data_IF_883919641888
#
_entry.id   IF_883919641888
#
_cell.length_a   1.000
_cell.length_b   1.000
_cell.length_c   1.000
_cell.angle_alpha   90.00
_cell.angle_beta   90.00
_cell.angle_gamma   90.00
#
_symmetry.space_group_name_H-M   'P 1'
#
loop_
_entity.id
_entity.type
_entity.pdbx_description
1 polymer ?
#
# COMPACT_ATOMS: atom_id res chain seq x y z
N UNK A 1 -20.31 22.23 -17.41
CA UNK A 1 -19.99 23.42 -16.92
C UNK A 1 -19.39 22.83 -15.14
N UNK A 2 -18.18 23.11 -14.83
CA UNK A 2 -17.67 22.46 -13.77
C UNK A 2 -16.61 23.23 -13.23
N UNK A 3 -16.94 24.19 -12.76
CA UNK A 3 -16.63 25.79 -12.53
C UNK A 3 -15.14 25.56 -11.28
N UNK A 4 -14.33 26.01 -12.34
CA UNK A 4 -12.95 26.36 -11.77
C UNK A 4 -13.33 27.21 -10.17
N UNK A 5 -12.81 26.52 -8.92
CA UNK A 5 -12.84 27.18 -7.85
C UNK A 5 -11.43 27.56 -7.08
N UNK A 6 -10.55 28.83 -7.79
CA UNK A 6 -9.46 29.11 -7.35
C UNK A 6 -9.36 29.94 -6.71
N UNK A 7 -8.85 29.70 -5.55
CA UNK A 7 -9.16 30.72 -4.40
C UNK A 7 -7.67 31.30 -3.62
N UNK A 8 -7.12 32.55 -3.75
CA UNK A 8 -6.08 33.16 -3.15
C UNK A 8 -5.92 33.04 -1.81
N UNK A 9 -4.59 32.34 -1.42
CA UNK A 9 -4.36 32.07 -0.48
C UNK A 9 -3.37 32.80 -0.15
N UNK A 10 -2.03 32.75 1.34
CA UNK A 10 -0.86 33.39 1.93
C UNK A 10 -0.11 33.25 1.00
N UNK A 11 0.29 34.82 1.24
CA UNK A 11 1.96 34.98 0.37
C UNK A 11 1.52 34.54 -1.50
N UNK A 12 0.30 35.21 -1.76
CA UNK A 12 -0.20 34.94 -3.36
C UNK A 12 0.11 33.46 -3.84
N UNK A 13 0.25 32.46 -3.00
CA UNK A 13 -0.34 31.34 -3.71
C UNK A 13 -2.24 31.10 -4.23
N UNK A 14 -2.36 30.34 -4.88
CA UNK A 14 -3.70 29.97 -5.32
C UNK A 14 -3.72 28.49 -5.18
N UNK A 15 -4.94 28.39 -4.73
CA UNK A 15 -5.26 27.33 -3.89
C UNK A 15 -6.89 26.64 -5.58
N UNK A 16 -6.49 25.51 -5.66
CA UNK A 16 -7.41 24.54 -6.94
C UNK A 16 -7.88 23.48 -6.21
N UNK A 17 -9.40 23.20 -6.15
CA UNK A 17 -9.68 21.95 -5.84
C UNK A 17 -10.51 21.18 -7.44
N UNK A 18 -10.04 20.20 -7.72
CA UNK A 18 -10.23 19.44 -8.86
C UNK A 18 -11.12 18.36 -8.92
N UNK A 19 -12.47 18.40 -9.60
CA UNK A 19 -13.52 17.05 -9.43
C UNK A 19 -13.49 16.64 -11.01
N UNK A 20 -12.90 16.96 -12.06
CA UNK A 20 -13.04 16.57 -13.49
C UNK A 20 -11.99 16.16 -14.09
N UNK A 21 -12.41 14.82 -14.54
CA UNK A 21 -11.15 13.82 -15.08
C UNK A 21 -9.83 15.00 -16.18
N UNK A 22 -11.31 15.98 -17.10
CA UNK A 22 -10.38 16.92 -18.32
C UNK A 22 -9.51 17.85 -17.34
N UNK A 23 -9.32 18.17 -16.14
CA UNK A 23 -8.44 18.89 -15.39
C UNK A 23 -7.45 18.23 -14.83
N UNK A 24 -7.95 17.28 -14.24
CA UNK A 24 -7.01 15.76 -13.94
C UNK A 24 -5.86 15.98 -15.24
N UNK A 25 -6.56 15.52 -16.32
CA UNK A 25 -5.46 14.95 -17.20
C UNK A 25 -4.49 15.90 -18.15
N UNK A 26 -4.74 17.08 -17.66
CA UNK A 26 -3.87 18.24 -17.93
C UNK A 26 -2.84 18.73 -17.07
N UNK A 27 -2.78 18.45 -16.04
CA UNK A 27 -2.62 18.64 -14.62
C UNK A 27 -0.79 17.78 -14.86
N UNK A 28 -0.82 16.42 -15.21
CA UNK A 28 0.38 15.52 -15.92
C UNK A 28 1.59 16.24 -15.68
N UNK A 29 2.22 17.50 -16.80
CA UNK A 29 3.72 18.16 -16.03
C UNK A 29 3.69 18.95 -15.34
N UNK A 30 2.97 19.36 -14.79
CA UNK A 30 3.15 20.13 -13.58
C UNK A 30 3.56 19.32 -12.30
N UNK A 31 2.61 18.08 -12.41
CA UNK A 31 2.31 17.24 -11.13
C UNK A 31 3.74 16.52 -11.28
N UNK A 32 4.53 16.02 -12.29
CA UNK A 32 5.34 14.81 -12.53
C UNK A 32 6.49 15.93 -11.95
N UNK A 33 6.48 16.90 -12.74
CA UNK A 33 7.50 18.38 -12.03
C UNK A 33 8.09 17.90 -10.54
N UNK A 34 6.50 18.17 -9.70
CA UNK A 34 6.49 18.13 -7.97
C UNK A 34 6.86 16.94 -7.97
N UNK A 35 6.48 15.79 -8.26
CA UNK A 35 6.41 14.77 -7.75
C UNK A 35 7.96 14.11 -7.72
N UNK A 36 9.11 14.73 -9.21
CA UNK A 36 10.57 14.54 -9.11
C UNK A 36 11.02 15.22 -7.94
N UNK A 37 10.42 16.44 -7.69
CA UNK A 37 11.38 17.57 -6.96
C UNK A 37 11.01 17.29 -5.34
N UNK A 38 9.74 16.67 -5.18
CA UNK A 38 9.58 16.25 -3.69
C UNK A 38 9.53 14.68 -3.27
N UNK A 39 10.64 14.01 -4.61
CA UNK A 39 10.93 12.48 -4.32
C UNK A 39 9.61 11.17 -4.20
N UNK A 40 8.67 11.77 -4.87
CA UNK A 40 7.74 11.07 -4.51
C UNK A 40 7.14 9.32 -4.55
N UNK A 41 6.51 8.98 -3.76
CA UNK A 41 6.48 7.71 -4.08
C UNK A 41 5.03 7.48 -5.56
N UNK A 42 5.49 6.12 -6.34
CA UNK A 42 4.76 6.07 -7.43
C UNK A 42 2.87 6.37 -6.95
N UNK A 43 2.63 5.96 -5.79
CA UNK A 43 1.22 6.43 -5.33
C UNK A 43 0.95 7.52 -5.15
N UNK A 44 1.77 8.51 -5.29
CA UNK A 44 1.37 9.87 -5.38
C UNK A 44 1.45 10.35 -6.32
N UNK A 45 2.05 9.95 -7.52
CA UNK A 45 2.04 10.16 -9.17
C UNK A 45 0.69 10.39 -9.82
N UNK A 46 0.87 11.72 -10.54
CA UNK A 46 -0.14 12.41 -11.69
C UNK A 46 -0.46 10.38 -12.25
N UNK A 47 0.41 9.74 -13.22
CA UNK A 47 0.05 8.84 -13.63
C UNK A 47 -0.89 7.61 -13.26
N UNK A 48 -0.39 7.40 -11.91
CA UNK A 48 -0.79 6.56 -10.67
C UNK A 48 -2.30 6.64 -10.84
N UNK A 49 -2.90 7.90 -9.86
CA UNK A 49 -3.87 8.74 -10.31
C UNK A 49 -4.54 8.45 -11.32
N UNK A 50 -4.21 8.92 -12.70
CA UNK A 50 -4.91 8.50 -13.54
C UNK A 50 -4.73 7.18 -14.35
N UNK A 51 -4.24 6.22 -13.83
CA UNK A 51 -4.42 5.21 -14.87
C UNK A 51 -5.22 4.26 -13.85
N UNK A 52 -5.60 4.53 -12.33
CA UNK A 52 -6.60 4.47 -11.50
C UNK A 52 -8.00 4.97 -11.82
N UNK A 53 -7.91 6.44 -12.18
CA UNK A 53 -9.12 6.61 -12.54
C UNK A 53 -9.80 6.27 -13.70
N UNK A 54 -8.89 6.16 -14.97
CA UNK A 54 -9.38 5.50 -16.19
C UNK A 54 -9.91 3.89 -16.25
N UNK A 55 -8.94 3.56 -15.21
CA UNK A 55 -9.64 1.73 -14.95
C UNK A 55 -10.27 1.24 -13.64
N UNK A 56 -11.13 2.34 -12.92
CA UNK A 56 -11.57 2.28 -11.84
C UNK A 56 -13.31 1.84 -12.07
N UNK A 57 -13.17 0.35 -11.45
CA UNK A 57 -14.52 -0.18 -10.95
C UNK A 57 -15.26 1.00 -10.27
N UNK A 58 -16.92 0.83 -10.28
CA UNK A 58 -17.80 1.96 -9.95
C UNK A 58 -17.80 3.07 -10.00
N UNK A 59 -17.51 4.06 -11.43
CA UNK A 59 -17.07 4.71 -11.51
C UNK A 59 -18.27 6.04 -11.11
N UNK A 60 -19.65 5.31 -11.53
CA UNK A 60 -20.57 5.94 -10.90
C UNK A 60 -20.76 6.60 -9.12
N UNK A 61 -19.76 5.81 -8.79
CA UNK A 61 -20.30 5.83 -7.12
C UNK A 61 -19.10 6.67 -6.35
N UNK A 62 -18.08 7.37 -7.33
CA UNK A 62 -17.27 8.10 -7.21
C UNK A 62 -16.83 9.21 -7.72
N UNK A 63 -16.21 10.11 -7.19
CA UNK A 63 -15.89 11.49 -7.85
C UNK A 63 -14.64 12.08 -6.95
N UNK A 64 -13.59 12.93 -8.45
CA UNK A 64 -12.07 13.20 -8.22
C UNK A 64 -12.16 14.61 -7.15
N UNK A 65 -11.65 14.62 -5.47
CA UNK A 65 -11.79 15.51 -4.98
C UNK A 65 -10.07 16.04 -4.44
N UNK A 66 -9.04 16.39 -5.83
CA UNK A 66 -7.85 16.73 -5.69
C UNK A 66 -7.25 18.04 -5.15
N UNK A 67 -6.98 18.41 -4.02
CA UNK A 67 -6.90 19.72 -3.82
C UNK A 67 -4.73 20.33 -4.56
N UNK A 68 -4.58 21.55 -5.17
CA UNK A 68 -3.41 21.71 -5.29
C UNK A 68 -3.32 23.36 -5.29
N UNK A 69 -1.75 23.07 -4.39
CA UNK A 69 -1.61 24.59 -4.13
C UNK A 69 -0.51 24.99 -5.10
N UNK A 70 -1.25 25.91 -5.75
CA UNK A 70 0.12 26.70 -6.87
C UNK A 70 0.74 28.03 -6.43
N UNK A 71 1.67 28.30 -7.02
CA UNK A 71 2.69 29.58 -6.96
C UNK A 71 3.34 29.93 -8.47
N UNK A 72 2.33 30.71 -8.99
CA UNK A 72 2.24 30.87 -9.91
C UNK A 72 2.04 29.79 -11.37
N UNK A 73 3.03 29.34 -12.36
CA UNK A 73 2.72 28.12 -13.01
C UNK A 73 3.70 26.91 -12.17
N UNK A 74 3.83 26.88 -11.39
CA UNK A 74 4.78 26.22 -9.92
C UNK A 74 4.23 25.52 -9.17
N UNK A 75 3.35 23.65 -9.19
CA UNK A 75 2.87 23.53 -7.90
C UNK A 75 3.39 22.88 -7.00
N UNK A 76 2.94 23.16 -6.01
CA UNK A 76 3.61 23.36 -4.65
C UNK A 76 3.00 22.12 -3.92
N UNK A 77 1.81 21.98 -4.05
CA UNK A 77 1.41 20.43 -3.47
C UNK A 77 0.36 19.94 -3.92
N UNK A 78 -0.06 19.10 -3.86
CA UNK A 78 -1.15 18.12 -4.42
C UNK A 78 -1.40 17.07 -3.18
N UNK A 79 -2.93 16.84 -2.84
CA UNK A 79 -3.62 16.58 -1.82
C UNK A 79 -4.26 15.28 -2.85
N UNK A 80 -3.74 14.01 -3.38
CA UNK A 80 -4.87 13.56 -4.05
C UNK A 80 -5.70 12.86 -3.66
N UNK A 81 -7.07 13.06 -3.10
CA UNK A 81 -8.38 12.52 -2.59
C UNK A 81 -9.57 11.91 -3.54
N UNK A 82 -10.20 10.93 -3.35
CA UNK A 82 -11.25 10.66 -4.32
C UNK A 82 -12.42 10.53 -3.30
N UNK A 83 -13.72 11.31 -3.09
CA UNK A 83 -14.95 10.70 -2.92
C UNK A 83 -15.24 8.98 -3.09
N UNK A 84 -16.03 8.32 -2.16
CA UNK A 84 -16.65 7.39 -2.70
C UNK A 84 -18.10 7.15 -1.42
N UNK A 85 -18.98 6.48 -2.73
CA UNK A 85 -20.22 6.35 -2.08
C UNK A 85 -20.25 4.67 -2.11
N UNK A 86 -20.53 4.73 -0.25
CA UNK A 86 -20.93 3.24 0.57
C UNK A 86 -22.15 2.97 1.60
N UNK A 87 -22.65 2.41 0.43
CA UNK A 87 -24.22 2.15 1.57
C UNK A 87 -24.50 3.30 2.11
N UNK A 88 -24.57 4.36 1.54
CA UNK A 88 -25.37 5.30 1.63
C UNK A 88 -24.31 6.42 1.63
N UNK A 89 -23.19 6.53 2.75
CA UNK A 89 -22.33 6.87 2.94
C UNK A 89 -21.36 7.79 2.16
N UNK A 90 -21.18 8.84 2.32
CA UNK A 90 -19.82 9.26 0.90
C UNK A 90 -18.74 10.02 1.30
N UNK A 91 -17.55 8.64 1.47
CA UNK A 91 -16.32 8.87 2.37
C UNK A 91 -15.18 9.53 1.44
N UNK A 92 -14.33 10.45 2.22
CA UNK A 92 -13.52 10.69 1.48
C UNK A 92 -11.96 9.78 1.71
N UNK A 93 -11.29 9.43 0.76
CA UNK A 93 -10.64 8.99 0.83
C UNK A 93 -9.31 9.06 -0.24
N UNK A 94 -7.65 8.26 0.29
CA UNK A 94 -6.59 8.49 -0.99
C UNK A 94 -7.40 8.08 -2.25
N UNK A 95 -7.23 8.66 -3.52
CA UNK A 95 -7.15 8.78 -4.35
C UNK A 95 -6.36 7.07 -4.90
N UNK A 96 -7.17 6.12 -5.71
CA UNK A 96 -6.43 4.90 -6.02
C UNK A 96 -5.99 3.94 -4.56
N UNK A 97 -6.94 4.40 -3.60
CA UNK A 97 -7.05 3.68 -2.42
C UNK A 97 -7.00 2.18 -2.24
N UNK A 98 -7.04 1.71 -3.10
CA UNK A 98 -7.73 -0.02 -3.62
C UNK A 98 -6.60 -0.28 -4.26
N UNK A 99 -5.59 0.54 -4.57
CA UNK A 99 -4.67 0.05 -5.42
C UNK A 99 -3.27 0.80 -4.88
N UNK A 100 -3.39 1.46 -3.59
CA UNK A 100 -2.31 1.85 -3.33
C UNK A 100 -1.92 1.45 -1.88
N UNK A 101 -0.40 1.12 -1.51
CA UNK A 101 0.14 0.32 -0.28
C UNK A 101 0.11 1.79 0.81
N UNK A 102 0.38 2.60 0.29
CA UNK A 102 0.61 3.87 1.11
C UNK A 102 -0.38 5.39 0.64
N UNK A 103 -0.98 5.95 1.65
CA UNK A 103 -1.67 7.17 1.22
C UNK A 103 -1.09 8.53 2.16
N UNK A 104 -0.48 9.33 1.09
CA UNK A 104 -0.02 10.40 1.32
C UNK A 104 -0.37 12.01 0.07
N UNK A 105 0.34 12.77 0.87
CA UNK A 105 0.59 14.21 0.68
C UNK A 105 1.72 14.31 -0.31
N UNK A 106 1.34 14.91 -1.82
CA UNK A 106 2.87 15.40 -2.52
C UNK A 106 3.22 16.64 -2.11
N UNK A 107 4.19 17.09 -1.28
CA UNK A 107 4.54 17.98 -0.94
C UNK A 107 6.05 18.67 -1.42
N UNK A 108 5.97 19.61 -2.00
CA UNK A 108 7.47 20.62 -2.14
C UNK A 108 8.39 20.67 -1.23
N UNK A 109 9.16 20.30 -1.36
CA UNK A 109 10.41 20.88 0.03
C UNK A 109 10.27 22.48 0.71
N UNK A 110 9.67 23.29 -0.46
CA UNK A 110 10.08 24.58 0.06
C UNK A 110 8.92 24.93 -0.51
N UNK A 111 8.11 24.44 -0.11
CA UNK A 111 6.34 24.63 -0.31
C UNK A 111 5.48 25.70 0.87
N UNK A 112 4.96 27.35 0.64
CA UNK A 112 3.99 27.64 2.16
C UNK A 112 3.46 26.67 2.20
N UNK A 113 3.54 26.36 4.06
CA UNK A 113 2.71 25.62 4.76
C UNK A 113 1.29 26.22 5.37
N UNK A 114 1.09 26.93 5.22
CA UNK A 114 0.24 28.63 5.61
C UNK A 114 -0.91 27.65 4.18
N UNK A 115 -0.81 27.62 3.20
CA UNK A 115 -1.33 27.49 1.97
C UNK A 115 -1.52 26.28 1.85
N UNK A 116 -0.78 25.12 1.80
CA UNK A 116 -0.87 23.68 2.63
C UNK A 116 -2.47 23.73 3.64
N UNK A 117 -2.29 24.01 4.76
CA UNK A 117 -3.27 24.15 5.35
C UNK A 117 -4.50 24.81 5.08
N UNK A 118 -4.36 25.81 4.29
CA UNK A 118 -5.32 26.45 4.20
C UNK A 118 -6.27 25.51 2.93
N UNK A 119 -5.48 24.96 1.76
CA UNK A 119 -6.05 23.88 1.39
C UNK A 119 -6.88 23.04 1.77
N UNK A 120 -5.97 22.40 2.86
CA UNK A 120 -6.91 21.06 4.08
C UNK A 120 -7.85 22.09 4.61
N UNK A 121 -8.26 23.03 4.46
CA UNK A 121 -9.49 23.93 5.44
C UNK A 121 -10.34 23.81 4.02
N UNK A 122 -10.36 24.44 3.09
CA UNK A 122 -10.91 24.87 1.85
C UNK A 122 -11.71 22.89 1.10
N UNK A 123 -10.82 22.00 1.22
CA UNK A 123 -11.66 20.62 1.19
C UNK A 123 -12.47 20.08 2.18
N UNK A 124 -12.28 20.06 3.54
CA UNK A 124 -12.95 20.38 4.56
C UNK A 124 -14.46 20.69 4.57
N UNK A 125 -13.93 22.41 4.01
CA UNK A 125 -14.95 23.87 4.02
C UNK A 125 -15.97 22.81 2.63
N UNK A 126 -15.50 23.00 1.55
CA UNK A 126 -16.56 22.28 0.19
C UNK A 126 -17.29 21.63 0.03
N UNK A 127 -16.67 20.54 1.47
CA UNK A 127 -17.71 19.15 1.28
C UNK A 127 -17.42 18.11 0.69
N UNK A 128 -18.70 17.68 0.54
CA UNK A 128 -18.94 16.77 -0.47
C UNK A 128 -19.00 15.35 -0.38
N UNK A 129 -18.90 15.11 1.32
CA UNK A 129 -18.14 13.68 1.70
C UNK A 129 -18.98 13.81 3.17
N UNK A 130 -19.48 12.60 3.51
CA UNK A 130 -20.07 12.57 5.20
C UNK A 130 -19.11 12.20 6.20
N UNK A 131 -17.77 11.93 6.11
CA UNK A 131 -17.04 11.33 7.11
C UNK A 131 -15.27 11.01 5.83
N UNK A 132 -14.21 11.14 6.44
CA UNK A 132 -13.03 10.88 6.20
C UNK A 132 -12.38 10.07 6.66
N UNK A 133 -11.63 9.17 5.92
CA UNK A 133 -10.86 7.88 6.16
C UNK A 133 -9.47 7.57 5.05
N UNK A 134 -8.44 8.02 6.12
CA UNK A 134 -7.31 8.26 5.06
C UNK A 134 -6.72 7.51 6.16
N UNK A 135 -6.03 6.32 5.84
CA UNK A 135 -5.49 4.86 6.12
C UNK A 135 -3.79 4.72 5.28
N UNK A 136 -3.66 3.62 5.65
CA UNK A 136 -1.61 3.69 5.43
C UNK A 136 -0.95 4.36 5.25
N UNK A 137 -1.20 5.27 6.63
CA UNK A 137 -0.28 6.32 6.57
C UNK A 137 1.35 5.94 7.50
N UNK A 138 2.44 5.78 6.70
CA UNK A 138 3.70 6.02 7.55
C UNK A 138 3.81 6.58 8.29
N UNK A 139 4.75 5.96 9.27
CA UNK A 139 4.96 7.42 10.79
C UNK A 139 5.29 8.92 9.98
N UNK A 140 6.07 8.23 8.84
CA UNK A 140 6.60 10.13 8.24
C UNK A 140 5.90 10.41 7.34
N UNK A 141 4.44 9.92 7.44
CA UNK A 141 3.70 10.72 6.05
C UNK A 141 3.51 12.40 6.37
N UNK A 142 3.87 12.57 5.33
CA UNK A 142 3.80 14.11 5.34
C UNK A 142 1.99 14.65 5.38
N UNK A 143 1.10 13.79 5.30
CA UNK A 143 -0.09 14.67 5.69
C UNK A 143 -0.35 14.82 7.28
N UNK A 144 0.47 14.13 7.85
CA UNK A 144 0.33 13.87 9.46
C UNK A 144 0.86 15.47 10.20
N UNK A 145 1.68 15.89 9.18
CA UNK A 145 1.64 17.21 9.75
C UNK A 145 0.52 18.53 9.31
N UNK A 146 -0.34 18.21 8.67
CA UNK A 146 -1.57 18.92 8.07
C UNK A 146 -2.69 18.66 8.72
N UNK A 147 -3.04 17.45 9.23
CA UNK A 147 -4.12 16.98 10.03
C UNK A 147 -3.95 17.00 11.66
N UNK A 148 -2.46 17.45 12.09
CA UNK A 148 -2.26 17.46 13.43
C UNK A 148 -3.13 18.22 13.92
N UNK A 149 -3.60 19.09 13.69
CA UNK A 149 -4.87 20.20 14.67
C UNK A 149 -5.95 19.70 14.56
N UNK A 150 -6.20 19.21 13.70
CA UNK A 150 -7.52 18.48 13.82
C UNK A 150 -8.15 16.90 14.55
N UNK A 151 -6.29 16.30 14.70
CA UNK A 151 -6.20 15.50 15.64
C UNK A 151 -6.35 16.00 16.79
N UNK A 152 -5.48 17.15 17.29
CA UNK A 152 -5.43 17.43 18.31
C UNK A 152 -6.67 17.88 19.29
N UNK A 153 -7.80 18.63 18.00
CA UNK A 153 -9.17 19.11 18.23
C UNK A 153 -10.21 18.29 18.56
N UNK A 154 -9.79 16.86 18.60
CA UNK A 154 -10.62 15.77 18.24
C UNK A 154 -11.74 15.75 16.72
N UNK A 155 -11.75 16.31 16.21
CA UNK A 155 -12.04 16.29 15.13
C UNK A 155 -12.01 15.28 13.91
N UNK A 156 -10.62 15.03 14.02
CA UNK A 156 -9.81 13.46 13.84
C UNK A 156 -9.49 12.63 14.97
N UNK A 157 -9.70 11.42 14.50
CA UNK A 157 -9.14 10.59 15.64
C UNK A 157 -8.57 9.57 15.19
N UNK A 158 -7.70 8.93 15.63
CA UNK A 158 -6.80 7.42 15.50
C UNK A 158 -7.90 6.56 15.06
N UNK A 159 -7.94 5.82 14.21
CA UNK A 159 -8.84 4.58 13.88
C UNK A 159 -8.73 3.32 14.23
N UNK A 160 -9.46 2.40 14.62
CA UNK A 160 -9.04 1.19 15.08
C UNK A 160 -8.58 0.27 14.04
N UNK A 161 -8.29 0.45 13.06
CA UNK A 161 -7.59 -0.17 11.84
C UNK A 161 -6.50 0.13 11.78
N UNK A 162 -5.63 -0.36 11.88
CA UNK A 162 -4.12 -0.56 11.38
C UNK A 162 -3.37 -1.59 10.78
N UNK A 163 -2.25 -1.49 9.96
CA UNK A 163 -1.76 -1.86 8.73
C UNK A 163 -0.51 -2.52 9.68
N UNK A 164 0.19 -3.41 8.90
CA UNK A 164 1.70 -3.31 9.16
C UNK A 164 2.34 -3.65 7.97
N UNK A 165 3.44 -3.13 7.79
CA UNK A 165 4.43 -3.25 6.75
C UNK A 165 5.55 -3.95 7.19
N UNK A 166 6.13 -5.20 7.37
CA UNK A 166 7.43 -6.25 7.57
C UNK A 166 8.28 -5.63 6.11
N UNK A 167 10.07 -5.30 6.99
CA UNK A 167 11.10 -4.84 6.15
C UNK A 167 12.12 -5.92 6.41
N UNK A 168 13.09 -5.99 5.77
CA UNK A 168 13.96 -6.32 5.72
C UNK A 168 14.77 -5.41 5.52
N UNK A 169 16.17 -4.66 6.44
CA UNK A 169 16.93 -3.52 6.32
C UNK A 169 18.19 -4.43 7.28
N UNK A 170 19.40 -4.29 7.30
CA UNK A 170 20.66 -4.37 8.06
C UNK A 170 21.73 -4.25 7.63
N UNK A 171 22.52 -4.46 8.34
CA UNK A 171 24.28 -3.72 7.56
C UNK A 171 24.94 -4.80 6.57
N UNK A 172 24.07 -5.95 5.83
CA UNK A 172 24.36 -6.69 4.99
C UNK A 172 24.94 -5.75 3.55
N UNK A 173 26.11 -6.48 3.36
CA UNK A 173 26.59 -6.03 1.73
C UNK A 173 26.84 -7.07 0.63
N UNK A 174 25.92 -8.46 1.23
CA UNK A 174 26.11 -9.32 0.26
C UNK A 174 24.90 -9.87 0.68
N UNK A 175 24.00 -10.86 -0.54
CA UNK A 175 22.63 -11.75 -0.47
C UNK A 175 23.35 -12.62 0.38
N UNK A 176 24.49 -13.28 0.38
CA UNK A 176 25.21 -14.27 0.82
C UNK A 176 24.94 -14.35 2.43
N UNK A 177 25.55 -12.86 3.22
CA UNK A 177 25.47 -12.79 4.46
C UNK A 177 24.42 -12.33 5.01
N UNK A 178 23.40 -12.49 4.17
CA UNK A 178 22.18 -11.71 4.88
C UNK A 178 21.42 -13.27 5.10
N UNK A 179 21.46 -13.99 3.87
CA UNK A 179 21.28 -15.74 3.94
C UNK A 179 21.70 -16.07 5.33
N UNK A 180 23.23 -16.58 5.18
CA UNK A 180 23.60 -17.39 6.48
C UNK A 180 23.32 -16.73 7.61
N UNK A 181 23.36 -14.99 8.21
CA UNK A 181 21.83 -15.33 9.26
C UNK A 181 20.68 -15.66 9.54
N UNK A 182 20.20 -15.91 8.28
CA UNK A 182 18.94 -16.49 8.59
C UNK A 182 19.11 -17.76 10.21
N UNK A 183 17.97 -18.41 10.26
CA UNK A 183 17.53 -19.35 11.50
C UNK A 183 18.22 -20.69 10.41
N UNK A 184 19.17 -21.69 11.09
CA UNK A 184 19.08 -22.83 10.45
C UNK A 184 18.14 -23.30 9.89
N UNK A 185 16.49 -23.66 10.52
CA UNK A 185 15.58 -24.16 9.85
C UNK A 185 14.54 -23.43 8.56
N UNK A 186 14.88 -22.22 8.79
CA UNK A 186 14.92 -20.95 7.92
C UNK A 186 16.06 -21.98 6.38
N UNK A 187 17.09 -21.58 6.35
CA UNK A 187 17.85 -22.02 5.58
C UNK A 187 17.58 -23.51 5.18
N UNK A 188 17.47 -24.42 5.91
CA UNK A 188 17.11 -25.83 5.18
C UNK A 188 15.84 -25.93 4.54
N UNK A 189 15.15 -24.84 4.81
CA UNK A 189 13.56 -24.86 4.20
C UNK A 189 13.44 -24.42 2.87
N UNK A 190 14.22 -23.34 2.54
CA UNK A 190 14.47 -22.62 1.22
C UNK A 190 15.32 -24.02 0.43
N UNK A 191 16.11 -24.73 1.10
CA UNK A 191 17.06 -25.25 0.81
C UNK A 191 15.91 -26.64 -0.05
N UNK A 192 15.07 -27.45 1.05
CA UNK A 192 14.89 -28.52 0.11
C UNK A 192 13.49 -27.98 -0.58
N UNK A 193 12.14 -26.70 -0.26
CA UNK A 193 11.68 -26.19 -1.38
C UNK A 193 12.58 -25.81 -2.51
N UNK A 194 13.43 -25.69 -2.84
CA UNK A 194 14.24 -25.36 -4.27
C UNK A 194 14.84 -27.19 -4.63
N UNK A 195 15.34 -27.78 -3.98
CA UNK A 195 15.42 -29.28 -4.73
C UNK A 195 14.22 -30.10 -4.33
N UNK A 196 13.00 -30.01 -3.66
CA UNK A 196 11.64 -30.69 -4.47
C UNK A 196 11.51 -29.76 -5.52
N UNK A 197 11.47 -28.51 -6.09
CA UNK A 197 11.33 -28.19 -7.63
C UNK A 197 12.07 -28.72 -8.41
N UNK A 198 13.44 -28.77 -8.14
CA UNK A 198 14.33 -29.25 -9.13
C UNK A 198 14.32 -30.41 -9.55
N UNK A 199 13.68 -31.49 -8.62
CA UNK A 199 13.26 -32.84 -9.06
C UNK A 199 12.06 -32.71 -9.87
N UNK A 200 11.68 -32.15 -9.91
CA UNK A 200 10.21 -31.74 -11.27
C UNK A 200 11.05 -31.16 -12.41
N UNK A 201 12.21 -30.44 -12.45
CA UNK A 201 13.04 -29.84 -13.78
C UNK A 201 13.95 -28.86 -13.67
N UNK A 202 14.24 -28.26 -14.36
CA UNK A 202 15.13 -27.05 -14.25
C UNK A 202 14.46 -25.99 -13.51
N UNK A 203 14.99 -25.61 -12.42
CA UNK A 203 14.25 -23.88 -11.61
C UNK A 203 15.10 -23.11 -11.76
N UNK A 204 14.62 -22.09 -12.31
CA UNK A 204 15.39 -20.70 -12.41
C UNK A 204 14.57 -19.57 -11.93
N UNK A 205 15.52 -18.55 -11.13
CA UNK A 205 15.27 -17.27 -10.47
C UNK A 205 15.79 -16.26 -11.61
N UNK A 206 15.12 -15.81 -11.85
CA UNK A 206 14.97 -14.61 -12.96
C UNK A 206 14.90 -13.37 -12.75
N UNK A 207 15.10 -12.05 -12.70
CA UNK A 207 14.55 -11.12 -13.39
C UNK A 207 14.09 -10.58 -14.31
N UNK A 208 13.07 -10.00 -15.22
CA UNK A 208 12.72 -10.03 -16.18
C UNK A 208 13.49 -8.78 -16.94
N UNK A 209 13.88 -9.17 -18.04
CA UNK A 209 14.34 -7.95 -18.94
C UNK A 209 13.37 -6.36 -19.43
N UNK A 210 13.94 -5.75 -19.55
CA UNK A 210 12.81 -4.31 -19.63
C UNK A 210 12.04 -4.56 -21.23
N UNK A 211 12.44 -5.33 -22.30
CA UNK A 211 12.01 -5.57 -23.36
C UNK A 211 11.36 -7.10 -23.24
N UNK A 212 10.88 -7.95 -22.40
CA UNK A 212 10.00 -8.89 -22.26
C UNK A 212 8.76 -8.42 -22.30
N UNK A 213 7.47 -9.42 -22.87
CA UNK A 213 6.64 -9.27 -22.74
C UNK A 213 5.56 -9.13 -21.48
N UNK A 214 5.04 -8.36 -20.75
CA UNK A 214 4.71 -8.33 -19.15
C UNK A 214 3.33 -8.95 -19.67
N UNK A 215 2.38 -9.19 -20.85
CA UNK A 215 0.97 -9.20 -20.62
C UNK A 215 0.85 -11.12 -20.29
N UNK A 216 1.52 -11.89 -20.50
CA UNK A 216 1.52 -13.54 -20.36
C UNK A 216 1.83 -13.66 -18.69
N UNK A 217 3.15 -12.66 -18.05
CA UNK A 217 3.11 -12.68 -17.01
C UNK A 217 2.03 -12.09 -15.99
N UNK A 218 1.59 -10.74 -16.12
CA UNK A 218 0.16 -9.80 -15.47
C UNK A 218 -1.00 -11.28 -15.82
N UNK A 219 -0.76 -12.20 -16.83
CA UNK A 219 -2.13 -13.04 -17.09
C UNK A 219 -2.37 -13.75 -16.06
N UNK A 220 -0.52 -14.29 -16.03
CA UNK A 220 -0.54 -15.61 -14.78
C UNK A 220 -0.87 -15.02 -13.53
N UNK A 221 -0.21 -13.98 -13.34
CA UNK A 221 -0.81 -13.24 -11.70
C UNK A 221 -1.80 -13.00 -11.18
N UNK A 222 -3.06 -12.45 -12.36
CA UNK A 222 -4.02 -12.64 -12.29
C UNK A 222 -4.84 -13.86 -12.06
N UNK A 223 -5.04 -14.55 -12.76
CA UNK A 223 -5.00 -16.28 -12.13
C UNK A 223 -4.97 -16.45 -10.97
N UNK A 224 -3.86 -16.58 -10.76
CA UNK A 224 -2.91 -17.25 -9.58
C UNK A 224 -3.64 -16.39 -8.11
N UNK A 225 -3.65 -15.00 -8.10
CA UNK A 225 -4.03 -14.35 -7.22
C UNK A 225 -5.22 -14.22 -7.10
N UNK A 226 -6.51 -14.71 -8.40
CA UNK A 226 -7.79 -15.07 -8.12
C UNK A 226 -7.93 -16.71 -7.35
N UNK A 227 -7.24 -17.42 -7.90
CA UNK A 227 -7.30 -18.37 -7.15
C UNK A 227 -7.08 -18.39 -5.84
N UNK A 228 -6.15 -17.49 -5.51
CA UNK A 228 -5.97 -17.62 -3.81
C UNK A 228 -6.96 -16.80 -2.94
N UNK A 229 -8.01 -15.27 -3.91
CA UNK A 229 -8.79 -15.21 -3.04
C UNK A 229 -9.99 -15.57 -2.64
N UNK A 230 -10.38 -16.44 -3.69
CA UNK A 230 -11.50 -17.72 -3.95
C UNK A 230 -11.25 -18.30 -2.30
N UNK A 231 -10.25 -18.79 -2.12
CA UNK A 231 -9.94 -19.86 -1.32
C UNK A 231 -9.73 -18.87 0.17
N UNK A 232 -9.91 -17.85 0.24
CA UNK A 232 -9.34 -16.94 1.33
C UNK A 232 -10.84 -16.54 1.19
N UNK A 233 -11.82 -16.38 0.37
CA UNK A 233 -13.50 -15.96 0.76
C UNK A 233 -13.23 -14.03 0.74
N UNK A 234 -12.24 -14.05 -0.97
CA UNK A 234 -11.77 -12.55 -0.76
C UNK A 234 -12.38 -12.12 -2.00
N UNK A 235 -12.40 -10.55 -2.24
CA UNK A 235 -12.35 -10.22 -3.79
C UNK A 235 -11.69 -8.84 -3.95
N UNK A 236 -11.06 -8.69 -4.88
CA UNK A 236 -10.12 -7.65 -5.54
C UNK A 236 -10.71 -7.47 -7.41
N UNK A 237 -10.98 -6.52 -7.30
CA UNK A 237 -11.07 -6.23 -8.56
C UNK A 237 -10.10 -5.86 -9.73
N UNK A 238 -8.82 -5.62 -8.96
CA UNK A 238 -7.46 -5.44 -9.61
C UNK A 238 -7.15 -6.59 -9.96
N UNK A 239 -7.92 -8.02 -10.21
CA UNK A 239 -7.41 -9.39 -10.90
C UNK A 239 -8.24 -9.56 -11.01
N UNK A 240 -10.02 -9.23 -11.47
CA UNK A 240 -10.66 -9.74 -11.94
C UNK A 240 -10.40 -9.97 -13.68
N UNK A 241 -11.23 -10.85 -14.26
CA UNK A 241 -10.56 -11.60 -15.72
C UNK A 241 -11.06 -10.44 -16.86
N UNK A 242 -10.03 -10.30 -17.28
CA UNK A 242 -10.16 -9.23 -18.56
C UNK A 242 -10.34 -7.79 -17.84
N UNK A 243 -9.80 -7.25 -16.31
CA UNK A 243 -9.93 -6.34 -15.84
C UNK A 243 -8.52 -5.32 -16.24
N UNK A 244 -8.20 -4.07 -16.90
CA UNK A 244 -7.51 -3.36 -17.22
C UNK A 244 -6.75 -2.34 -16.09
N UNK A 245 -7.17 -3.06 -14.83
CA UNK A 245 -6.15 -1.72 -13.75
C UNK A 245 -5.17 -2.42 -13.81
N UNK A 246 -4.60 -3.51 -13.40
CA UNK A 246 -3.49 -4.40 -13.56
C UNK A 246 -2.24 -4.37 -14.60
N UNK A 247 -3.07 -3.97 -15.29
CA UNK A 247 -1.58 -3.73 -16.73
C UNK A 247 -1.94 -2.27 -16.38
N UNK A 248 -2.53 -1.39 -16.36
CA UNK A 248 -2.18 -0.07 -16.58
C UNK A 248 -1.62 0.60 -15.41
N UNK A 249 -1.57 -0.44 -14.32
CA UNK A 249 -1.15 0.26 -13.11
C UNK A 249 0.68 -0.57 -13.12
N UNK A 250 0.95 -1.43 -14.04
CA UNK A 250 2.07 -1.96 -14.02
C UNK A 250 2.85 -1.47 -15.13
N UNK A 251 2.28 -1.01 -16.11
CA UNK A 251 2.48 0.09 -17.18
C UNK A 251 3.39 1.41 -16.78
N UNK A 252 2.15 1.99 -15.82
CA UNK A 252 2.59 3.60 -15.30
C UNK A 252 4.43 3.12 -14.73
N UNK A 253 4.53 2.09 -14.01
CA UNK A 253 5.52 1.30 -13.04
C UNK A 253 7.02 0.85 -13.84
N UNK A 254 6.96 0.48 -15.16
CA UNK A 254 7.54 0.43 -16.47
C UNK A 254 7.74 1.63 -16.63
N UNK A 255 6.78 2.75 -17.52
CA UNK A 255 7.22 4.08 -17.31
C UNK A 255 8.25 4.54 -17.39
N UNK A 256 8.00 4.87 -15.90
CA UNK A 256 8.62 5.29 -14.84
C UNK A 256 10.28 4.89 -14.42
N UNK A 257 10.63 3.15 -14.98
CA UNK A 257 11.92 3.03 -14.72
C UNK A 257 11.87 2.08 -13.51
N UNK A 258 11.26 2.14 -12.37
CA UNK A 258 10.88 1.37 -11.55
C UNK A 258 10.31 0.06 -11.37
N UNK A 259 9.75 -0.78 -12.47
CA UNK A 259 9.56 -1.81 -12.49
C UNK A 259 10.28 -2.94 -12.02
N UNK A 260 10.07 -3.44 -11.57
CA UNK A 260 10.85 -5.10 -11.46
C UNK A 260 10.45 -6.44 -10.71
N UNK A 261 10.19 -7.51 -12.35
CA UNK A 261 9.78 -8.17 -12.20
C UNK A 261 10.46 -9.58 -11.91
N UNK A 262 9.93 -10.38 -10.67
CA UNK A 262 10.68 -12.03 -10.92
C UNK A 262 10.07 -13.02 -10.66
N UNK A 263 10.67 -13.58 -11.68
CA UNK A 263 9.73 -15.01 -11.90
C UNK A 263 10.61 -16.38 -11.11
N UNK A 264 9.91 -17.10 -10.92
CA UNK A 264 11.03 -18.29 -10.47
C UNK A 264 10.06 -19.61 -11.21
N UNK A 265 10.89 -19.79 -12.35
CA UNK A 265 10.60 -20.94 -13.28
C UNK A 265 10.81 -22.07 -13.43
N UNK A 266 9.84 -23.08 -13.34
CA UNK A 266 10.03 -24.78 -13.14
C UNK A 266 10.01 -25.51 -14.62
N UNK A 267 10.89 -25.47 -15.48
CA UNK A 267 10.81 -26.24 -17.06
C UNK A 267 10.01 -25.37 -17.33
N UNK A 268 10.31 -23.99 -17.94
CA UNK A 268 9.73 -23.20 -18.41
C UNK A 268 8.63 -22.33 -18.03
N UNK A 269 7.48 -23.35 -16.96
CA UNK A 269 6.46 -22.36 -16.18
C UNK A 269 6.64 -21.94 -15.44
N UNK A 270 5.86 -20.75 -15.32
CA UNK A 270 6.17 -19.74 -14.31
C UNK A 270 5.30 -20.20 -12.98
N UNK A 271 5.76 -20.57 -11.54
CA UNK A 271 5.24 -21.02 -10.82
C UNK A 271 5.36 -20.21 -9.16
N UNK A 272 6.39 -18.78 -9.41
CA UNK A 272 6.05 -17.90 -8.60
C UNK A 272 6.49 -16.09 -9.32
N UNK A 273 5.81 -15.08 -8.63
CA UNK A 273 5.81 -14.01 -9.58
C UNK A 273 6.28 -13.34 -8.54
N UNK A 274 6.86 -11.93 -8.15
CA UNK A 274 6.66 -10.81 -7.64
C UNK A 274 7.17 -9.57 -8.44
N UNK A 275 6.45 -8.73 -8.50
CA UNK A 275 5.68 -7.59 -9.02
C UNK A 275 6.68 -6.44 -8.40
N UNK A 276 7.15 -5.48 -8.25
CA UNK A 276 8.00 -5.15 -7.39
C UNK A 276 7.75 -3.27 -7.51
N UNK A 277 8.52 -2.32 -7.13
CA UNK A 277 8.38 -1.28 -6.82
C UNK A 277 10.04 -1.00 -6.74
N UNK A 278 11.24 -0.49 -7.09
CA UNK A 278 12.25 0.14 -6.87
C UNK A 278 12.20 1.57 -6.90
N UNK A 279 12.27 2.42 -5.62
CA UNK A 279 12.69 3.74 -5.38
C UNK A 279 13.00 4.12 -4.06
N UNK A 280 13.53 5.05 -4.00
CA UNK A 280 14.21 5.46 -2.97
C UNK A 280 15.29 4.33 -1.55
N UNK A 281 16.07 3.78 -3.05
CA UNK A 281 16.75 2.81 -2.65
C UNK A 281 16.07 1.71 -1.92
N UNK A 282 15.06 1.18 -2.53
CA UNK A 282 14.10 0.71 -1.71
C UNK A 282 13.59 -0.33 -2.29
N UNK A 283 13.47 -1.81 -2.34
CA UNK A 283 12.51 -2.44 -3.03
C UNK A 283 11.44 -2.33 -2.46
N UNK A 284 10.17 -2.31 -3.26
CA UNK A 284 8.62 -2.29 -2.48
C UNK A 284 7.95 -3.97 -3.22
N UNK A 285 7.50 -4.42 -2.22
CA UNK A 285 6.92 -5.84 -3.34
C UNK A 285 5.54 -5.79 -3.32
N UNK A 286 4.64 -5.31 -4.23
CA UNK A 286 3.68 -4.95 -4.70
C UNK A 286 2.88 -6.02 -4.79
N UNK A 287 3.28 -6.78 -5.33
CA UNK A 287 2.57 -8.30 -5.67
C UNK A 287 3.13 -9.27 -5.42
N UNK A 288 3.00 -10.06 -4.39
CA UNK A 288 3.93 -11.78 -4.57
C UNK A 288 2.58 -12.69 -4.74
N UNK A 289 3.11 -13.80 -5.44
CA UNK A 289 1.62 -14.76 -5.94
C UNK A 289 2.89 -15.98 -6.18
N UNK A 290 2.16 -17.22 -5.95
CA UNK A 290 2.66 -18.42 -6.48
C UNK A 290 1.54 -19.51 -7.07
N UNK A 291 1.72 -20.01 -7.77
CA UNK A 291 1.50 -21.20 -8.10
C UNK A 291 0.80 -22.58 -6.68
N UNK A 292 -0.44 -22.26 -6.57
CA UNK A 292 -0.91 -23.39 -5.19
C UNK A 292 -0.78 -24.97 -5.74
N UNK A 293 -0.61 -25.34 -7.03
CA UNK A 293 0.05 -26.93 -7.26
C UNK A 293 1.57 -27.06 -6.76
N UNK A 294 2.28 -26.09 -6.53
CA UNK A 294 3.54 -26.13 -6.03
C UNK A 294 3.85 -25.86 -4.70
N UNK A 295 2.47 -25.64 -3.74
CA UNK A 295 2.43 -24.82 -2.26
C UNK A 295 3.37 -25.67 -1.53
N UNK A 296 3.24 -27.27 -1.87
CA UNK A 296 4.42 -28.52 -0.71
C UNK A 296 5.69 -27.76 -1.22
N UNK A 297 6.35 -26.82 -1.89
CA UNK A 297 7.37 -26.57 -2.30
C UNK A 297 7.82 -25.36 -1.56
N UNK A 298 6.75 -24.35 -1.57
CA UNK A 298 6.85 -23.05 -0.74
C UNK A 298 7.56 -21.96 -1.96
N UNK A 299 7.17 -22.50 -3.10
CA UNK A 299 7.73 -21.27 -3.91
C UNK A 299 7.74 -19.95 -3.82
N UNK A 300 6.76 -19.18 -3.18
CA UNK A 300 6.56 -18.31 -2.54
C UNK A 300 7.63 -18.17 -1.62
N UNK A 301 8.09 -18.84 -0.70
CA UNK A 301 9.15 -18.58 0.16
C UNK A 301 10.62 -18.78 -0.61
N UNK A 302 10.56 -19.50 -1.75
CA UNK A 302 12.01 -19.46 -2.40
C UNK A 302 12.15 -18.21 -3.09
N UNK A 303 11.44 -17.85 -3.80
CA UNK A 303 11.13 -16.56 -4.52
C UNK A 303 11.27 -15.56 -3.74
N UNK A 304 10.78 -15.49 -2.46
CA UNK A 304 11.49 -14.05 -1.31
C UNK A 304 12.93 -13.75 -1.08
N UNK A 305 13.20 -15.36 -0.59
CA UNK A 305 14.92 -15.63 -0.40
C UNK A 305 15.43 -14.83 -1.41
N UNK A 306 15.56 -15.52 -2.56
CA UNK A 306 15.78 -15.62 -3.74
C UNK A 306 16.03 -13.80 -3.77
N UNK A 307 14.98 -12.48 -4.32
CA UNK A 307 15.29 -11.47 -4.24
C UNK A 307 15.34 -10.38 -3.62
N UNK A 308 15.34 -11.33 -2.09
CA UNK A 308 16.10 -10.40 -0.74
C UNK A 308 17.49 -10.13 -1.20
N UNK A 309 17.92 -11.60 -1.01
CA UNK A 309 19.12 -11.89 -1.48
C UNK A 309 19.65 -10.71 -2.71
N UNK A 310 19.22 -10.67 -4.02
CA UNK A 310 19.53 -9.94 -4.94
C UNK A 310 19.16 -8.14 -4.35
N UNK A 311 18.55 -8.29 -3.80
CA UNK A 311 18.11 -6.46 -3.44
C UNK A 311 19.39 -6.09 -2.91
N UNK A 312 20.45 -6.68 -1.82
CA UNK A 312 21.29 -6.72 -1.13
C UNK A 312 22.34 -6.72 -1.73
N UNK A 313 22.45 -7.65 -2.83
CA UNK A 313 23.77 -7.21 -3.68
C UNK A 313 23.38 -6.63 -4.83
N UNK A 314 22.32 -6.03 -5.36
CA UNK A 314 22.21 -4.28 -5.98
C UNK A 314 22.70 -3.30 -5.35
N UNK A 315 22.63 -3.43 -4.12
CA UNK A 315 22.97 -2.50 -2.75
C UNK A 315 22.02 -1.36 -2.53
N UNK A 316 20.43 -2.60 -2.33
CA UNK A 316 19.52 -1.49 -1.85
C UNK A 316 19.32 -1.25 -0.51
N UNK A 317 18.77 -0.66 0.15
CA UNK A 317 18.89 -0.26 1.64
C UNK A 317 17.72 -1.02 2.58
N UNK A 318 16.83 -1.03 1.95
CA UNK A 318 15.56 -2.21 2.16
C UNK A 318 14.81 -2.49 1.23
N UNK A 319 14.41 -3.91 1.61
CA UNK A 319 12.81 -4.82 0.82
C UNK A 319 12.04 -4.49 2.17
N UNK A 320 10.48 -3.62 1.13
CA UNK A 320 9.73 -3.00 1.72
C UNK A 320 8.57 -4.35 1.38
N UNK A 321 7.53 -5.29 2.12
CA UNK A 321 6.89 -6.31 1.70
C UNK A 321 5.56 -5.57 1.53
N UNK A 322 4.98 -3.87 1.67
CA UNK A 322 4.11 -3.14 1.64
C UNK A 322 3.21 -3.80 2.92
N UNK A 323 2.09 -3.06 2.41
CA UNK A 323 1.15 -3.10 3.27
C UNK A 323 0.54 -4.65 3.43
N UNK A 324 0.01 -5.09 4.49
CA UNK A 324 -0.58 -7.15 5.03
C UNK A 324 0.35 -6.90 5.96
N UNK A 325 -0.10 -7.83 7.14
CA UNK A 325 0.66 -8.57 8.13
C UNK A 325 0.59 -9.70 8.34
N UNK A 326 0.58 -10.27 7.04
CA UNK A 326 0.99 -11.62 6.80
C UNK A 326 1.57 -12.48 7.65
N UNK A 327 1.43 -13.77 8.53
CA UNK A 327 2.62 -14.02 9.20
C UNK A 327 4.08 -14.58 8.19
N UNK A 328 3.72 -14.98 6.94
CA UNK A 328 5.10 -15.21 6.63
C UNK A 328 6.20 -14.39 5.79
N UNK A 329 5.63 -12.99 5.74
CA UNK A 329 6.65 -11.73 6.06
C UNK A 329 6.89 -11.63 7.07
N UNK A 330 6.60 -11.62 8.32
CA UNK A 330 7.18 -11.84 9.06
C UNK A 330 8.72 -12.38 9.69
N UNK A 331 8.73 -13.88 8.74
CA UNK A 331 9.55 -14.81 9.03
C UNK A 331 11.05 -13.76 8.76
N UNK A 332 10.80 -13.08 7.51
CA UNK A 332 12.32 -12.43 7.46
C UNK A 332 12.07 -10.65 7.59
N UNK A 333 10.99 -10.20 8.63
CA UNK A 333 11.52 -8.79 8.62
C UNK A 333 12.37 -8.70 9.66
N UNK A 334 13.01 -7.76 9.58
CA UNK A 334 14.13 -7.37 11.01
C UNK A 334 13.49 -5.52 11.44
N UNK A 335 12.80 -4.96 10.83
CA UNK A 335 12.18 -4.21 11.55
C UNK A 335 10.52 -4.21 10.91
N UNK A 336 9.57 -4.00 11.69
CA UNK A 336 8.09 -3.43 11.23
C UNK A 336 7.74 -1.80 11.25
N UNK A 337 6.95 -1.72 10.62
CA UNK A 337 6.30 -0.40 10.34
C UNK A 337 4.49 0.09 10.58
N UNK A 338 4.07 0.10 11.85
CA UNK A 338 2.58 0.44 11.82
C UNK A 338 2.70 1.51 10.84
N UNK A 339 1.22 0.67 10.06
CA UNK A 339 0.46 2.61 9.15
C UNK A 339 -0.78 2.17 9.92
N UNK A 340 -0.73 3.23 10.04
CA UNK A 340 -1.94 4.10 11.13
C UNK A 340 -3.17 4.51 10.09
N UNK A 341 -4.15 4.57 10.83
CA UNK A 341 -5.26 5.37 10.15
C UNK A 341 -5.99 6.29 11.21
N UNK A 342 -6.92 6.88 10.43
CA UNK A 342 -6.90 8.54 10.84
C UNK A 342 -8.62 8.60 10.30
N UNK A 343 -9.71 8.61 11.12
CA UNK A 343 -11.16 9.12 10.55
C UNK A 343 -11.89 9.94 11.06
N UNK A 344 -12.90 10.92 10.54
CA UNK A 344 -13.20 12.24 11.08
C UNK A 344 -14.32 12.10 10.59
N UNK A 345 -16.00 12.48 11.15
CA UNK A 345 -16.88 13.07 10.48
C UNK A 345 -17.50 14.80 10.24
N UNK A 346 -17.89 14.60 9.05
CA UNK A 346 -18.59 15.79 8.83
C UNK A 346 -20.09 16.01 8.98
N UNK A 347 -20.55 14.72 8.56
CA UNK A 347 -22.16 15.09 9.03
C UNK A 347 -22.58 13.94 9.85
N UNK A 348 -23.92 14.39 9.93
CA UNK A 348 -24.49 13.68 11.20
C UNK A 348 -24.30 11.70 10.58
N UNK A 349 -24.94 11.93 9.45
CA UNK A 349 -24.47 10.62 8.70
C UNK A 349 -23.29 9.93 8.73
N UNK A 350 -22.19 10.66 8.75
CA UNK A 350 -20.64 10.35 8.82
C UNK A 350 -20.63 9.62 10.42
N UNK A 351 -21.17 10.51 11.66
CA UNK A 351 -21.12 10.05 12.76
C UNK A 351 -21.62 8.71 13.48
N UNK A 352 -22.90 8.53 13.10
CA UNK A 352 -23.55 7.42 12.99
C UNK A 352 -22.36 6.26 12.22
N UNK A 353 -22.26 6.60 10.58
CA UNK A 353 -21.60 5.43 10.16
C UNK A 353 -20.03 5.54 11.16
N UNK A 354 -19.50 6.10 11.40
CA UNK A 354 -18.23 6.08 12.38
C UNK A 354 -18.41 5.07 13.73
N UNK A 355 -19.44 5.04 14.32
CA UNK A 355 -20.18 4.54 15.60
C UNK A 355 -20.67 3.06 14.74
N UNK A 356 -20.89 3.19 13.76
CA UNK A 356 -21.92 1.51 13.80
C UNK A 356 -20.40 0.99 13.45
N UNK A 357 -19.61 1.34 12.65
CA UNK A 357 -18.14 0.80 12.17
C UNK A 357 -17.15 -0.19 13.52
N UNK A 358 -16.85 1.52 14.61
CA UNK A 358 -16.60 1.23 16.15
C UNK A 358 -17.37 0.31 16.80
N UNK A 359 -18.81 0.11 16.58
CA UNK A 359 -19.28 -1.04 17.19
C UNK A 359 -19.37 -2.38 16.86
N UNK A 360 -19.25 -2.40 15.44
CA UNK A 360 -19.01 -3.45 14.68
C UNK A 360 -17.85 -4.42 14.66
N UNK A 361 -16.73 -3.43 14.92
CA UNK A 361 -15.60 -3.94 15.20
C UNK A 361 -15.28 -4.36 16.21
N UNK A 362 -16.11 -3.67 17.76
CA UNK A 362 -15.73 -4.50 18.99
C UNK A 362 -16.69 -5.02 19.38
N UNK A 363 -17.76 -5.55 18.50
CA UNK A 363 -18.72 -6.92 18.83
C UNK A 363 -17.57 -7.84 18.22
N UNK A 364 -17.00 -7.47 17.05
CA UNK A 364 -16.30 -8.55 16.45
C UNK A 364 -14.80 -8.80 17.03
N UNK A 365 -14.60 -8.09 17.86
CA UNK A 365 -13.17 -8.38 18.77
C UNK A 365 -13.63 -9.16 20.32
N UNK A 366 -15.02 -8.72 20.50
CA UNK A 366 -15.50 -9.71 21.93
C UNK A 366 -15.66 -11.04 21.46
N UNK A 367 -16.18 -11.51 20.65
CA UNK A 367 -16.68 -12.60 19.74
C UNK A 367 -15.64 -13.42 19.43
N UNK A 368 -14.33 -12.73 19.24
CA UNK A 368 -13.18 -13.84 19.07
C UNK A 368 -12.17 -13.83 20.30
N UNK A 369 -12.67 -12.94 21.43
CA UNK A 369 -11.76 -14.01 22.63
C UNK A 369 -12.13 -14.86 22.82
N UNK A 370 -11.12 -15.86 23.47
CA UNK A 370 -11.79 -17.57 23.96
C UNK A 370 -12.58 -16.75 25.31
N UNK A 371 -13.27 -17.74 25.49
CA UNK A 371 -13.78 -17.67 26.55
C UNK A 371 -13.37 -17.94 27.54
N UNK A 372 -13.01 -17.20 28.42
CA UNK A 372 -12.00 -17.52 29.67
C UNK A 372 -12.91 -18.66 30.58
N UNK A 373 -12.28 -19.74 30.22
CA UNK A 373 -12.72 -21.33 31.51
C UNK A 373 -11.88 -20.72 32.80
N UNK A 374 -12.99 -20.18 33.17
CA UNK A 374 -12.52 -20.12 34.92
C UNK A 374 -12.44 -21.18 35.31
N UNK A 375 -11.50 -22.29 35.69
CA UNK A 375 -11.35 -22.85 36.90
C UNK A 375 -10.22 -21.90 37.90
N UNK A 376 -10.47 -22.18 39.42
CA UNK A 376 -10.38 -21.69 40.32
C UNK A 376 -8.85 -22.44 40.85
N UNK A 377 -7.34 -21.52 40.87
CA UNK A 377 -6.04 -22.11 41.28
C UNK A 377 -6.53 -22.96 42.43
N UNK A 378 -6.56 -23.89 42.72
CA UNK A 378 -6.41 -24.42 44.15
C UNK A 378 -4.97 -24.51 44.65
N UNK A 379 -4.77 -23.95 46.24
CA UNK A 379 -4.51 -23.76 46.85
C UNK A 379 -2.96 -25.01 46.93
N UNK A 380 -1.86 -25.07 46.60
CA UNK A 380 -0.81 -25.60 47.36
C UNK A 380 0.04 -24.83 47.84
N UNK A 381 0.48 -25.10 48.95
CA UNK A 381 1.52 -24.36 50.33
C UNK A 381 2.56 -24.46 49.78
N UNK A 382 3.64 -23.70 50.81
CA UNK A 382 5.05 -24.09 50.10
C UNK A 382 6.43 -24.52 50.55
N UNK A 383 7.30 -25.22 50.17
CA UNK A 383 8.84 -25.39 50.55
C UNK A 383 8.94 -26.80 51.25
N UNK A 384 10.45 -27.32 51.39
CA UNK A 384 11.62 -26.37 51.09
C UNK A 384 12.28 -27.26 50.67
N UNK A 385 13.76 -27.03 50.00
CA UNK A 385 14.94 -27.18 49.88
C UNK A 385 15.14 -28.47 50.21
N UNK A 386 16.33 -29.05 49.14
CA UNK A 386 17.46 -29.70 49.95
C UNK A 386 18.50 -29.87 48.93
N UNK A 387 19.68 -29.82 48.43
CA UNK A 387 20.81 -29.30 48.03
C UNK A 387 21.19 -29.45 46.55
#
# INVERSE_FOLDING_TARGET
MTGRKRVTAAAGRELEIVTSYERLAVLAPAWDDLWRRADGLVFQSHAWVDAWWRTATRRDDRDLLIGLVWNGAALEAVLPFATIRRRGVTVLEWAAKEHSDYGDALLAPDRNRDAVTALWWEIAAAGGFDMLYLNRLLPDAAIRGIIAPDVASGRLRPNHRSEISYRVAGPWRRGTDWFEAQSKKTRQNYRRGRKFMEEGGELRFRLMGPDEPLEPVLTRVAALKRKWLERHGRASDLFDEGAPALAALVDVMARLGILHVFVLELAGAIVAVSINVVQRRRMMAFITTYDPEFERASPGMVLMMDYIQWSIDQGLEMVDFMCGGEDFKRRFATESATLESVTGARTLVGRLAMLADSAGHAIKNWRSRPAATGAPADSAEPSPSHR
#
